data_IF_940609036271
#
_entry.id   IF_940609036271
#
_cell.length_a   1.000
_cell.length_b   1.000
_cell.length_c   1.000
_cell.angle_alpha   90.00
_cell.angle_beta   90.00
_cell.angle_gamma   90.00
#
_symmetry.space_group_name_H-M   'P 1'
#
loop_
_entity.id
_entity.type
_entity.pdbx_description
1 polymer ?
#
# COMPACT_ATOMS: atom_id res chain seq x y z
N UNK A 1 -20.85 -14.00 16.86
CA UNK A 1 -20.03 -12.90 15.65
C UNK A 1 -19.41 -13.34 15.05
N UNK A 2 -19.45 -13.68 13.66
CA UNK A 2 -18.62 -14.68 13.06
C UNK A 2 -17.17 -14.22 13.18
N UNK A 3 -16.37 -14.26 13.54
CA UNK A 3 -14.56 -13.62 13.22
C UNK A 3 -14.40 -14.12 11.45
N UNK A 4 -14.65 -13.10 10.46
CA UNK A 4 -14.13 -13.07 9.26
C UNK A 4 -12.91 -13.05 8.85
N UNK A 5 -12.36 -13.75 9.02
CA UNK A 5 -10.62 -13.98 8.49
C UNK A 5 -10.20 -13.19 7.06
N UNK A 6 -9.16 -12.24 7.39
CA UNK A 6 -9.05 -11.18 6.76
C UNK A 6 -7.78 -11.70 6.26
N UNK A 7 -8.01 -13.03 5.02
CA UNK A 7 -6.97 -13.05 4.33
C UNK A 7 -6.73 -14.51 4.08
N UNK A 8 -7.68 -15.51 2.63
CA UNK A 8 -7.20 -16.27 1.95
C UNK A 8 -6.18 -15.74 1.46
N UNK A 9 -4.89 -16.54 1.01
CA UNK A 9 -3.24 -16.48 0.62
C UNK A 9 -3.50 -15.06 -0.81
N UNK A 10 -2.87 -14.32 -0.72
CA UNK A 10 -3.32 -13.09 -0.96
C UNK A 10 -2.17 -13.39 -2.72
N UNK A 11 -3.09 -14.16 -3.43
CA UNK A 11 -2.90 -14.18 -5.26
C UNK A 11 -2.63 -12.49 -5.72
N UNK A 12 -1.87 -11.67 -4.94
CA UNK A 12 -1.93 -10.06 -4.98
C UNK A 12 -1.60 -10.53 -6.71
N UNK A 13 -2.50 -10.05 -7.63
CA UNK A 13 -2.40 -10.04 -9.37
C UNK A 13 -1.53 -8.46 -9.15
N UNK A 14 -0.52 -7.96 -8.08
CA UNK A 14 -0.39 -6.56 -8.34
C UNK A 14 0.95 -6.73 -7.40
N UNK A 15 2.04 -6.30 -8.14
CA UNK A 15 3.16 -5.85 -7.09
C UNK A 15 2.96 -4.40 -6.45
N UNK A 16 3.19 -4.31 -5.08
CA UNK A 16 3.68 -2.67 -4.38
C UNK A 16 5.29 -2.39 -4.33
N UNK A 17 6.24 -3.05 -4.86
CA UNK A 17 7.23 -2.55 -4.54
C UNK A 17 7.72 -1.08 -5.02
N UNK A 18 8.73 -0.23 -4.41
CA UNK A 18 9.45 0.96 -4.93
C UNK A 18 8.33 2.09 -5.41
N UNK A 19 6.81 1.63 -5.00
CA UNK A 19 5.62 2.59 -4.91
C UNK A 19 6.30 4.02 -4.31
N UNK A 20 6.32 5.04 -5.16
CA UNK A 20 6.26 6.44 -4.02
C UNK A 20 5.14 6.77 -3.43
N UNK A 21 4.63 7.28 -2.50
CA UNK A 21 3.61 7.92 -1.64
C UNK A 21 3.73 8.83 -1.74
N UNK A 22 2.40 9.97 -2.79
CA UNK A 22 1.86 10.98 -2.94
C UNK A 22 1.45 11.04 -1.08
N UNK A 23 0.63 10.79 -0.85
CA UNK A 23 -0.40 11.34 0.26
C UNK A 23 -0.72 9.92 1.20
N UNK A 24 -0.80 10.43 2.35
CA UNK A 24 -1.41 9.75 3.65
C UNK A 24 -2.05 9.99 4.44
N UNK A 25 -3.66 9.92 3.65
CA UNK A 25 -4.60 10.53 4.46
C UNK A 25 -5.38 9.44 5.51
N UNK A 26 -5.65 10.28 6.72
CA UNK A 26 -6.51 9.56 7.59
C UNK A 26 -7.70 10.14 8.11
N UNK A 27 -8.83 8.93 7.96
CA UNK A 27 -9.97 8.70 8.20
C UNK A 27 -10.62 8.52 9.45
N UNK A 28 -10.54 8.96 10.43
CA UNK A 28 -10.83 8.35 11.83
C UNK A 28 -9.90 7.04 12.00
N UNK A 29 -10.58 5.94 11.63
CA UNK A 29 -9.38 4.62 12.18
C UNK A 29 -8.74 4.23 10.58
N UNK A 30 -9.35 4.62 9.75
CA UNK A 30 -8.28 4.56 8.78
C UNK A 30 -7.32 5.15 7.55
N UNK A 31 -6.75 4.45 6.83
CA UNK A 31 -5.49 4.94 6.48
C UNK A 31 -5.42 4.65 4.67
N UNK A 32 -5.59 5.82 4.01
CA UNK A 32 -5.28 5.22 2.87
C UNK A 32 -3.75 6.11 2.21
N UNK A 33 -3.20 5.19 1.83
CA UNK A 33 -2.03 5.31 1.17
C UNK A 33 -2.28 5.78 -0.66
N UNK A 34 -1.86 7.02 -0.98
CA UNK A 34 -1.97 7.31 -2.91
C UNK A 34 -0.51 7.16 -3.13
N UNK A 35 -0.53 6.42 -4.67
CA UNK A 35 1.07 6.33 -5.01
C UNK A 35 0.91 7.15 -6.03
N UNK A 36 2.28 7.29 -6.42
CA UNK A 36 2.31 7.70 -7.69
C UNK A 36 1.90 7.46 -9.08
N UNK A 37 2.34 5.92 -8.96
CA UNK A 37 1.69 5.28 -9.96
C UNK A 37 0.31 4.23 -9.51
N UNK A 38 0.21 3.69 -10.16
CA UNK A 38 -0.43 2.49 -10.45
C UNK A 38 -0.52 0.91 -10.20
N UNK A 39 -1.22 0.26 -9.72
CA UNK A 39 -0.94 -1.08 -9.37
C UNK A 39 -0.28 -1.89 -10.77
N UNK A 40 0.27 -2.47 -11.06
CA UNK A 40 1.12 -3.47 -11.96
C UNK A 40 0.18 -4.60 -12.51
N UNK A 41 -0.52 -4.96 -12.88
CA UNK A 41 -0.88 -6.65 -13.16
C UNK A 41 0.32 -7.32 -13.61
N UNK A 42 0.43 -8.74 -12.52
CA UNK A 42 1.03 -9.21 -12.96
C UNK A 42 0.95 -10.52 -14.79
N UNK A 43 -0.12 -10.65 -14.86
CA UNK A 43 -0.29 -11.18 -16.10
C UNK A 43 -1.11 -10.34 -17.30
N UNK A 44 -0.85 -11.11 -18.50
CA UNK A 44 -1.34 -10.30 -19.41
C UNK A 44 -3.18 -9.92 -19.70
N UNK A 45 -3.17 -8.95 -20.12
CA UNK A 45 -2.96 -7.99 -20.60
C UNK A 45 -2.15 -6.90 -19.74
N UNK A 46 -1.67 -7.01 -18.83
CA UNK A 46 -0.82 -5.75 -18.19
C UNK A 46 -1.09 -5.03 -18.11
N UNK A 47 -2.23 -4.27 -17.15
CA UNK A 47 -2.76 -3.10 -16.60
C UNK A 47 -1.95 -2.63 -15.81
N UNK A 48 -2.26 -1.15 -15.71
CA UNK A 48 -2.10 0.01 -14.58
C UNK A 48 -2.92 0.50 -13.62
N UNK A 49 -4.18 0.48 -13.14
CA UNK A 49 -5.08 1.06 -12.45
C UNK A 49 -4.47 1.45 -11.79
N UNK A 50 -5.08 2.88 -11.20
CA UNK A 50 -4.60 3.90 -10.44
C UNK A 50 -4.53 3.05 -8.72
N UNK A 51 -3.78 3.24 -7.97
CA UNK A 51 -3.21 2.83 -6.59
C UNK A 51 -3.32 3.71 -5.52
N UNK A 52 -4.01 2.81 -4.87
CA UNK A 52 -4.20 3.27 -3.14
C UNK A 52 -3.82 2.23 -2.67
N UNK A 53 -3.77 2.17 -1.05
CA UNK A 53 -4.13 1.25 -0.56
C UNK A 53 -4.73 1.62 0.90
N UNK A 54 -5.44 0.71 1.17
CA UNK A 54 -6.11 1.20 2.32
C UNK A 54 -6.07 0.28 3.55
N UNK A 55 -5.82 1.17 5.04
CA UNK A 55 -5.89 0.17 5.81
C UNK A 55 -6.66 0.30 6.81
N UNK A 56 -7.51 -0.44 7.10
CA UNK A 56 -9.08 -0.19 8.06
C UNK A 56 -8.90 -0.38 9.19
N UNK A 57 -9.85 -0.17 10.19
CA UNK A 57 -9.69 -0.26 11.93
C UNK A 57 -8.62 -0.38 11.95
N UNK A 58 -7.74 0.96 12.17
CA UNK A 58 -6.27 0.85 12.78
C UNK A 58 -6.37 0.81 13.86
N UNK A 59 -5.61 0.07 14.88
CA UNK A 59 -5.86 0.49 16.04
C UNK A 59 -4.58 1.05 16.86
N UNK A 60 -4.51 1.93 16.72
CA UNK A 60 -3.18 2.56 16.84
C UNK A 60 -2.60 2.86 18.46
N UNK A 61 -2.75 2.22 19.22
CA UNK A 61 -2.38 1.82 20.76
C UNK A 61 -1.43 0.66 20.00
N UNK A 62 -1.59 -0.06 19.47
CA UNK A 62 -0.71 -0.78 19.03
C UNK A 62 -0.07 -1.23 17.42
N UNK A 63 -0.56 0.17 16.56
CA UNK A 63 0.30 0.04 15.63
C UNK A 63 0.89 1.45 15.23
N UNK A 64 2.41 1.49 14.55
CA UNK A 64 3.50 2.36 14.64
C UNK A 64 3.53 2.23 13.28
N UNK A 65 3.30 3.79 12.77
CA UNK A 65 3.79 3.49 11.51
C UNK A 65 5.02 5.04 11.32
N UNK A 66 5.91 4.77 10.55
CA UNK A 66 7.16 5.61 10.02
C UNK A 66 7.26 5.88 9.17
N UNK A 67 7.20 7.30 8.75
CA UNK A 67 7.59 8.39 7.65
C UNK A 67 8.81 8.84 7.63
N UNK A 68 9.64 7.65 7.02
CA UNK A 68 10.94 7.46 6.73
C UNK A 68 11.12 9.20 5.68
N UNK A 69 12.09 9.85 6.18
CA UNK A 69 11.96 11.03 4.96
C UNK A 69 13.06 10.56 4.76
N UNK A 70 13.68 11.14 3.42
CA UNK A 70 14.57 10.23 2.46
C UNK A 70 15.96 10.52 3.04
N UNK A 71 17.27 9.88 3.34
CA UNK A 71 18.58 9.71 3.57
C UNK A 71 19.71 9.90 2.14
N UNK A 72 19.18 9.92 1.61
CA UNK A 72 20.09 9.79 0.07
C UNK A 72 20.45 8.89 -0.37
N UNK A 73 20.04 7.65 0.13
CA UNK A 73 20.44 5.74 -0.31
C UNK A 73 19.05 6.06 -1.46
N UNK A 74 18.64 6.16 -2.51
CA UNK A 74 18.03 5.57 -3.85
C UNK A 74 19.28 5.36 -4.40
N UNK A 75 19.71 4.24 -4.59
CA UNK A 75 20.11 3.37 -5.78
C UNK A 75 19.70 3.91 -7.12
N UNK A 76 20.22 4.58 -7.76
CA UNK A 76 19.77 4.64 -9.54
C UNK A 76 20.10 3.16 -9.50
N UNK A 77 19.49 2.37 -10.61
CA UNK A 77 19.44 0.93 -10.94
C UNK A 77 19.72 1.35 -12.40
N UNK A 78 20.56 1.86 -13.24
CA UNK A 78 20.60 1.80 -14.35
C UNK A 78 20.93 0.56 -15.21
#
# INVERSE_FOLDING_TARGET
MMKKTIRENTHAAYSLHDMNILSVDVVGNDIILRTQSGLVETEFPYGQPDGYVEFHNVRWDYSYAYLLAFSGNSGTFS
#
